data_IF_929508448845
#
_entry.id   IF_929508448845
#
_cell.length_a   1.000
_cell.length_b   1.000
_cell.length_c   1.000
_cell.angle_alpha   90.00
_cell.angle_beta   90.00
_cell.angle_gamma   90.00
#
_symmetry.space_group_name_H-M   'P 1'
#
loop_
_entity.id
_entity.type
_entity.pdbx_description
1 polymer ?
#
# COMPACT_ATOMS: atom_id res chain seq x y z
N UNK A 1 43.41 47.84 18.31
CA UNK A 1 42.29 47.94 19.59
C UNK A 1 41.03 46.84 19.60
N UNK A 2 41.29 45.44 20.21
CA UNK A 2 40.94 44.29 20.11
C UNK A 2 39.65 44.09 21.11
N UNK A 3 38.05 44.25 20.83
CA UNK A 3 37.43 44.03 21.81
C UNK A 3 36.96 42.32 22.00
N UNK A 4 37.63 41.78 23.27
CA UNK A 4 37.52 40.67 23.58
C UNK A 4 36.14 40.07 24.10
N UNK A 5 35.39 39.72 23.39
CA UNK A 5 33.97 39.57 23.92
C UNK A 5 33.49 38.56 25.07
N UNK A 6 33.52 38.21 26.38
CA UNK A 6 33.65 37.24 27.05
C UNK A 6 31.93 36.98 27.23
N UNK A 7 31.59 35.85 26.52
CA UNK A 7 30.57 34.92 26.42
C UNK A 7 30.54 34.25 27.57
N UNK A 8 29.83 34.29 28.70
CA UNK A 8 29.12 33.58 30.20
C UNK A 8 28.39 32.76 29.84
N UNK A 9 28.83 31.72 29.65
CA UNK A 9 28.00 30.25 29.86
C UNK A 9 27.48 29.61 31.14
N UNK A 10 26.31 30.22 31.05
CA UNK A 10 25.41 29.66 32.02
C UNK A 10 24.95 28.26 32.09
N UNK A 11 25.81 27.41 32.46
CA UNK A 11 25.49 26.01 33.22
C UNK A 11 24.40 25.62 34.23
N UNK A 12 23.25 25.80 33.20
CA UNK A 12 21.91 25.80 33.74
C UNK A 12 21.80 23.78 34.40
N UNK A 13 22.14 23.64 35.50
CA UNK A 13 21.71 22.03 36.33
C UNK A 13 20.50 22.16 35.92
N UNK A 14 20.00 21.03 35.14
CA UNK A 14 18.58 20.55 34.35
C UNK A 14 18.81 19.29 35.71
N UNK A 15 17.00 19.21 35.93
CA UNK A 15 17.64 17.80 36.94
C UNK A 15 17.52 16.78 36.18
N UNK A 16 18.61 15.84 36.66
CA UNK A 16 18.39 14.31 36.35
C UNK A 16 17.14 13.70 36.56
N UNK A 17 16.25 13.91 37.09
CA UNK A 17 15.12 13.41 37.44
C UNK A 17 13.90 13.14 35.78
N UNK A 18 14.45 14.32 35.35
CA UNK A 18 13.63 14.09 33.97
C UNK A 18 13.86 13.29 33.22
N UNK A 19 14.86 12.55 32.74
CA UNK A 19 15.98 11.61 32.00
C UNK A 19 15.33 10.11 32.27
N UNK A 20 14.73 9.70 33.53
CA UNK A 20 14.65 8.43 34.10
C UNK A 20 13.65 8.21 33.59
N UNK A 21 12.20 9.10 33.48
CA UNK A 21 10.79 9.09 33.24
C UNK A 21 10.77 8.91 31.63
N UNK A 22 11.82 9.35 31.06
CA UNK A 22 12.02 9.13 29.24
C UNK A 22 12.62 7.53 28.94
N UNK A 23 13.22 6.84 29.77
CA UNK A 23 13.71 5.54 29.42
C UNK A 23 12.42 4.32 29.70
N UNK A 24 11.40 4.99 30.96
CA UNK A 24 10.36 3.75 31.34
C UNK A 24 9.46 3.63 29.82
N UNK A 25 8.69 4.81 29.11
CA UNK A 25 8.08 4.94 28.30
C UNK A 25 8.50 4.03 26.77
N UNK A 26 9.72 3.98 26.68
CA UNK A 26 10.53 3.24 25.52
C UNK A 26 10.64 1.81 25.22
N UNK A 27 9.90 1.22 26.34
CA UNK A 27 9.85 -0.90 26.62
C UNK A 27 8.92 -0.96 26.37
N UNK A 28 7.71 0.07 26.09
CA UNK A 28 6.28 -0.41 25.38
C UNK A 28 5.76 -1.22 24.51
N UNK A 29 6.73 -0.65 22.71
CA UNK A 29 6.56 -0.77 21.59
C UNK A 29 7.16 -2.64 21.36
N UNK A 30 6.81 -2.92 21.81
CA UNK A 30 6.46 -4.62 21.96
C UNK A 30 5.30 -4.58 20.62
N UNK A 31 6.16 -4.55 19.41
CA UNK A 31 4.70 -4.63 18.28
C UNK A 31 5.17 -5.82 17.64
N UNK A 32 4.30 -6.55 18.33
CA UNK A 32 4.11 -7.94 17.92
C UNK A 32 2.91 -8.01 16.70
N UNK A 33 4.14 -7.19 15.26
CA UNK A 33 3.35 -7.28 13.84
C UNK A 33 3.79 -8.64 13.08
N UNK A 34 4.83 -9.36 13.54
CA UNK A 34 5.15 -10.36 13.10
C UNK A 34 3.90 -11.55 12.74
N UNK A 35 3.35 -11.84 10.93
CA UNK A 35 2.36 -13.20 11.37
C UNK A 35 3.41 -14.11 12.19
N UNK A 36 2.86 -14.60 13.16
CA UNK A 36 3.68 -15.93 13.34
C UNK A 36 3.47 -17.17 12.54
N UNK A 37 5.02 -17.43 11.95
CA UNK A 37 4.23 -18.41 10.75
C UNK A 37 4.19 -20.26 11.31
N UNK A 38 4.00 -19.99 12.87
CA UNK A 38 3.64 -21.19 13.55
C UNK A 38 1.78 -21.11 13.79
N UNK A 39 1.19 -19.95 13.82
CA UNK A 39 -0.07 -19.99 13.56
C UNK A 39 -0.87 -19.25 12.42
N UNK A 40 -0.44 -19.67 11.26
CA UNK A 40 -1.01 -18.52 10.23
C UNK A 40 -2.52 -18.39 10.57
N UNK A 41 -2.85 -17.36 9.91
CA UNK A 41 -4.62 -17.55 10.06
C UNK A 41 -5.18 -18.65 9.56
N UNK A 42 -6.08 -18.63 10.10
CA UNK A 42 -6.95 -20.09 9.97
C UNK A 42 -7.86 -19.92 8.55
N UNK A 43 -7.64 -20.46 7.15
CA UNK A 43 -8.59 -20.29 6.53
C UNK A 43 -7.62 -19.54 5.16
N UNK A 44 -7.85 -19.89 3.50
CA UNK A 44 -7.43 -19.09 2.94
C UNK A 44 -5.97 -20.18 2.01
N UNK A 45 -5.97 -19.62 0.77
CA UNK A 45 -5.09 -20.09 -0.30
C UNK A 45 -3.78 -19.68 -0.08
N UNK A 46 -2.76 -20.37 -0.82
CA UNK A 46 -1.38 -19.65 -0.72
C UNK A 46 -0.85 -18.43 -1.17
N UNK A 47 -1.93 -17.67 -1.82
CA UNK A 47 -1.56 -16.57 -2.09
C UNK A 47 -2.06 -15.22 -1.48
N UNK A 48 -3.24 -15.67 -1.13
CA UNK A 48 -3.96 -14.94 0.45
C UNK A 48 -2.70 -14.91 1.31
N UNK A 49 -2.43 -15.71 2.23
CA UNK A 49 -0.83 -15.89 2.89
C UNK A 49 -0.18 -15.35 2.30
N UNK A 50 0.32 -15.45 1.02
CA UNK A 50 1.11 -14.48 0.79
C UNK A 50 0.78 -13.07 0.98
N UNK A 51 -0.20 -12.83 0.56
CA UNK A 51 -0.71 -11.15 0.62
C UNK A 51 -0.70 -10.70 2.31
N UNK A 52 -1.03 -11.43 2.94
CA UNK A 52 -1.26 -11.11 4.16
C UNK A 52 0.86 -11.00 5.29
N UNK A 53 1.07 -11.75 4.63
CA UNK A 53 2.76 -11.74 4.77
C UNK A 53 3.28 -10.20 4.35
N UNK A 54 3.20 -9.98 2.54
CA UNK A 54 3.31 -8.78 2.29
C UNK A 54 3.08 -7.74 3.28
N UNK A 55 2.17 -7.83 3.65
CA UNK A 55 1.07 -6.52 3.82
C UNK A 55 2.17 -6.36 5.63
N UNK A 56 2.36 -7.73 6.11
CA UNK A 56 2.95 -7.46 7.34
C UNK A 56 4.42 -6.82 7.42
N UNK A 57 4.94 -7.57 6.51
CA UNK A 57 6.02 -6.63 5.92
C UNK A 57 6.15 -5.25 5.69
N UNK A 58 5.48 -4.59 4.81
CA UNK A 58 4.70 -2.98 4.57
C UNK A 58 4.62 -2.40 5.94
N UNK A 59 3.99 -2.77 6.47
CA UNK A 59 3.13 -2.15 7.94
C UNK A 59 4.58 -1.54 8.63
N UNK A 60 5.92 -2.83 8.45
CA UNK A 60 6.93 -2.65 9.36
C UNK A 60 7.73 -1.48 8.26
N UNK A 61 7.27 -0.57 7.53
CA UNK A 61 8.63 0.07 6.52
C UNK A 61 9.03 -0.91 5.80
N UNK A 62 9.47 -1.88 5.50
CA UNK A 62 10.05 -3.11 4.66
C UNK A 62 9.84 -3.25 3.22
N UNK A 63 9.03 -2.12 2.80
CA UNK A 63 8.34 -1.99 1.33
C UNK A 63 9.01 -2.55 0.11
N UNK A 64 10.50 -2.61 0.45
CA UNK A 64 11.27 -3.22 -0.33
C UNK A 64 10.91 -4.50 -0.43
N UNK A 65 11.38 -6.05 0.30
CA UNK A 65 10.53 -6.68 0.88
C UNK A 65 9.71 -7.02 0.97
N UNK A 66 8.40 -6.32 0.85
CA UNK A 66 6.94 -6.71 0.31
C UNK A 66 6.81 -6.58 -1.19
N UNK A 67 7.33 -5.60 -1.53
CA UNK A 67 7.11 -5.19 -3.02
C UNK A 67 6.88 -6.41 -4.30
N UNK A 68 7.68 -7.51 -4.01
CA UNK A 68 8.35 -8.56 -4.61
C UNK A 68 6.96 -9.25 -5.27
N UNK A 69 6.42 -9.68 -3.94
CA UNK A 69 4.93 -10.73 -3.43
C UNK A 69 4.01 -9.97 -3.73
N UNK A 70 3.78 -8.38 -3.60
CA UNK A 70 2.52 -7.69 -3.96
C UNK A 70 2.32 -7.65 -5.67
N UNK A 71 3.85 -7.34 -6.50
CA UNK A 71 3.80 -7.48 -7.73
C UNK A 71 3.55 -8.86 -8.32
N UNK A 72 3.98 -10.26 -7.84
CA UNK A 72 3.34 -11.43 -7.67
C UNK A 72 2.02 -11.22 -7.95
N UNK A 73 0.97 -11.17 -6.88
CA UNK A 73 -0.25 -11.58 -6.47
C UNK A 73 -0.61 -10.49 -7.49
N UNK A 74 -0.21 -9.44 -7.82
CA UNK A 74 -1.13 -8.13 -8.47
C UNK A 74 -1.01 -8.46 -10.05
N UNK A 75 0.12 -9.52 -10.38
CA UNK A 75 0.35 -10.02 -11.43
C UNK A 75 -1.00 -11.30 -11.68
N UNK A 76 -1.56 -11.58 -11.07
CA UNK A 76 -2.62 -12.71 -11.05
C UNK A 76 -3.99 -12.58 -11.76
N UNK A 77 -4.15 -10.99 -12.21
CA UNK A 77 -5.48 -10.36 -12.57
C UNK A 77 -6.27 -10.04 -11.70
N UNK A 78 -7.49 -10.24 -12.20
CA UNK A 78 -8.79 -9.62 -11.50
C UNK A 78 -9.21 -10.07 -10.33
N UNK A 79 -9.65 -9.54 -8.96
CA UNK A 79 -9.34 -10.33 -7.48
C UNK A 79 -8.12 -10.00 -6.46
N UNK A 80 -7.32 -9.11 -7.14
CA UNK A 80 -6.08 -9.10 -7.25
C UNK A 80 -5.52 -6.78 -6.56
N UNK A 81 -6.74 -6.17 -6.86
CA UNK A 81 -6.53 -5.08 -6.74
C UNK A 81 -5.74 -4.14 -6.17
N UNK A 82 -6.12 -4.73 -4.76
CA UNK A 82 -5.74 -4.40 -3.24
C UNK A 82 -4.15 -5.08 -3.13
N UNK A 83 -4.11 -6.07 -3.81
CA UNK A 83 -2.26 -6.25 -3.68
C UNK A 83 -1.87 -5.23 -4.70
N UNK A 84 -2.03 -5.42 -5.92
CA UNK A 84 -2.12 -4.20 -6.94
C UNK A 84 -1.64 -3.15 -6.58
N UNK A 85 -2.52 -2.32 -5.76
CA UNK A 85 -2.66 -1.05 -4.58
C UNK A 85 -1.29 -0.89 -3.38
N UNK A 86 -1.46 -1.98 -2.67
CA UNK A 86 -0.27 -2.31 -1.65
C UNK A 86 1.00 -1.99 -2.84
N UNK A 87 1.11 -2.48 -3.60
CA UNK A 87 2.38 -3.33 -4.21
C UNK A 87 2.77 -1.45 -5.34
N UNK A 88 1.71 -0.59 -5.71
CA UNK A 88 1.66 0.63 -5.97
C UNK A 88 2.38 1.36 -4.53
N UNK A 89 2.14 1.62 -4.05
CA UNK A 89 2.36 2.53 -2.33
C UNK A 89 4.00 1.52 -1.78
N UNK A 90 3.80 0.88 -2.25
CA UNK A 90 5.51 0.23 -1.74
C UNK A 90 6.33 0.42 -2.48
N UNK A 91 5.80 0.63 -3.99
CA UNK A 91 7.12 0.79 -4.92
C UNK A 91 7.49 2.60 -4.97
N UNK A 92 6.36 3.21 -4.82
CA UNK A 92 6.80 4.45 -4.28
C UNK A 92 7.35 5.12 -3.01
N UNK A 93 7.31 4.66 -1.68
CA UNK A 93 7.84 4.47 -0.88
C UNK A 93 9.52 4.05 -0.80
N UNK A 94 9.53 2.65 -1.79
CA UNK A 94 10.60 2.07 -2.17
C UNK A 94 11.85 3.45 -3.03
N UNK A 95 10.89 4.11 -4.12
CA UNK A 95 11.30 5.10 -4.54
C UNK A 95 11.98 6.16 -3.91
N UNK A 96 11.22 6.17 -2.72
CA UNK A 96 11.44 7.44 -1.92
C UNK A 96 13.04 7.42 -0.95
N UNK A 97 12.67 6.37 -0.58
CA UNK A 97 13.91 5.78 0.15
C UNK A 97 15.70 5.17 -0.73
N UNK A 98 15.30 5.37 -2.10
CA UNK A 98 16.27 4.55 -2.51
C UNK A 98 17.59 5.39 -2.62
N UNK A 99 18.58 4.79 -1.92
CA UNK A 99 19.96 5.25 -2.09
C UNK A 99 20.99 4.34 -2.93
N UNK A 100 20.69 3.54 -3.70
CA UNK A 100 21.23 3.16 -4.73
C UNK A 100 20.67 1.55 -4.96
N UNK A 101 21.45 0.44 -5.73
CA UNK A 101 20.96 -0.65 -5.70
C UNK A 101 20.33 -1.49 -4.76
N UNK A 102 18.97 -1.77 -4.54
CA UNK A 102 18.56 -2.27 -3.25
C UNK A 102 19.18 -3.49 -3.07
N UNK A 103 20.32 -4.65 -3.82
CA UNK A 103 20.77 -5.93 -4.01
C UNK A 103 21.47 -5.38 -2.15
N UNK A 104 21.73 -4.55 -1.63
CA UNK A 104 22.85 -3.89 -0.23
C UNK A 104 21.77 -4.70 0.56
N UNK A 105 20.46 -4.27 0.93
CA UNK A 105 19.70 -4.03 1.75
C UNK A 105 19.19 -5.83 2.14
N UNK A 106 19.30 -6.10 0.81
CA UNK A 106 18.78 -8.22 0.95
C UNK A 106 19.95 -9.01 1.47
N UNK A 107 20.91 -8.41 2.16
CA UNK A 107 21.60 -9.08 2.22
C UNK A 107 20.99 -10.28 3.59
N UNK A 108 19.58 -9.50 3.92
CA UNK A 108 19.08 -10.22 5.25
C UNK A 108 18.13 -11.64 4.58
N UNK A 109 18.49 -11.79 2.80
CA UNK A 109 17.63 -12.94 2.27
C UNK A 109 18.88 -14.06 1.55
N UNK A 110 19.74 -14.05 1.98
CA UNK A 110 21.09 -14.97 1.74
C UNK A 110 21.03 -16.60 1.59
N UNK A 111 19.98 -16.97 2.25
CA UNK A 111 19.39 -18.43 2.27
C UNK A 111 18.44 -18.65 1.61
N UNK A 112 17.75 -17.66 0.58
CA UNK A 112 16.47 -17.89 0.04
C UNK A 112 17.18 -17.08 -1.41
N UNK A 113 18.10 -18.31 -2.21
CA UNK A 113 18.68 -18.02 -3.37
C UNK A 113 17.50 -17.68 -4.79
N UNK A 114 16.11 -17.75 -4.44
CA UNK A 114 15.10 -17.54 -5.26
C UNK A 114 14.71 -16.13 -5.55
N UNK A 115 14.89 -14.66 -4.55
CA UNK A 115 14.36 -13.53 -4.72
C UNK A 115 15.16 -12.69 -6.28
N UNK A 116 15.27 -12.56 -7.28
CA UNK A 116 16.10 -12.03 -8.26
C UNK A 116 15.62 -10.72 -7.93
N UNK A 117 16.48 -9.87 -7.31
CA UNK A 117 16.99 -8.02 -7.54
C UNK A 117 17.00 -7.30 -8.78
N UNK A 118 17.30 -8.35 -9.64
CA UNK A 118 18.04 -8.18 -11.13
C UNK A 118 16.80 -7.42 -11.80
N UNK A 119 15.81 -7.58 -11.85
CA UNK A 119 14.64 -7.28 -12.16
C UNK A 119 14.96 -5.63 -12.62
N UNK A 120 14.61 -5.06 -13.68
CA UNK A 120 14.98 -3.63 -14.33
C UNK A 120 14.01 -2.52 -13.33
N UNK A 121 13.24 -2.86 -12.69
CA UNK A 121 12.37 -1.73 -11.83
C UNK A 121 13.18 -1.72 -10.51
N UNK A 122 13.94 -2.53 -10.29
CA UNK A 122 15.25 -2.34 -9.23
C UNK A 122 16.37 -2.04 -9.21
N UNK A 123 16.54 -1.30 -10.15
CA UNK A 123 17.39 -0.91 -11.09
C UNK A 123 17.63 0.50 -10.84
N UNK A 124 16.72 1.36 -10.49
CA UNK A 124 16.69 2.62 -10.41
C UNK A 124 15.52 3.24 -9.28
N UNK A 125 16.00 4.39 -8.83
CA UNK A 125 15.01 5.26 -7.93
C UNK A 125 13.09 5.44 -9.59
N UNK A 126 13.74 6.20 -10.04
CA UNK A 126 12.97 6.19 -11.54
C UNK A 126 12.04 5.24 -12.19
N UNK A 127 12.27 3.81 -12.22
CA UNK A 127 12.15 2.54 -12.67
C UNK A 127 11.40 2.34 -11.61
N UNK A 128 11.29 2.30 -9.90
CA UNK A 128 10.61 2.06 -9.32
C UNK A 128 9.38 3.10 -9.10
N UNK A 129 9.66 4.13 -8.88
CA UNK A 129 8.42 5.35 -9.02
C UNK A 129 7.89 4.74 -10.38
N UNK A 130 8.39 4.78 -11.29
CA UNK A 130 7.40 4.46 -12.76
C UNK A 130 6.50 3.13 -12.73
N UNK A 131 7.68 1.95 -12.22
CA UNK A 131 6.62 0.58 -11.80
C UNK A 131 5.23 1.30 -10.34
N UNK A 132 5.57 1.69 -9.80
CA UNK A 132 4.62 2.35 -8.58
C UNK A 132 3.52 2.65 -9.20
N UNK A 133 3.60 3.77 -10.10
CA UNK A 133 2.48 4.61 -11.02
C UNK A 133 1.58 3.25 -12.00
N UNK A 134 2.28 2.66 -12.56
CA UNK A 134 1.90 1.85 -13.56
C UNK A 134 0.84 0.89 -12.41
N UNK A 135 1.36 0.09 -11.19
CA UNK A 135 0.20 -0.42 -10.62
C UNK A 135 -0.99 0.54 -9.98
N UNK A 136 -0.61 1.39 -9.56
CA UNK A 136 -1.66 1.98 -8.90
C UNK A 136 -2.55 2.60 -10.14
N UNK A 137 -2.10 3.01 -11.68
CA UNK A 137 -3.11 3.50 -12.55
C UNK A 137 -3.81 2.06 -12.23
N UNK A 138 -3.31 0.90 -12.82
CA UNK A 138 -4.10 -0.47 -12.53
C UNK A 138 -5.28 -0.52 -11.66
N UNK A 139 -4.98 -0.52 -10.57
CA UNK A 139 -6.02 -0.83 -9.74
C UNK A 139 -6.55 0.39 -9.47
N UNK A 140 -6.50 1.88 -9.80
CA UNK A 140 -7.59 2.66 -9.71
C UNK A 140 -8.48 2.77 -10.98
N UNK A 141 -7.91 1.92 -12.38
CA UNK A 141 -8.70 1.69 -13.61
C UNK A 141 -9.95 1.12 -12.87
N UNK A 142 -9.26 -0.45 -12.13
CA UNK A 142 -10.21 -1.31 -11.40
C UNK A 142 -11.13 -0.81 -10.09
N UNK A 143 -11.19 0.74 -10.16
CA UNK A 143 -12.13 1.36 -9.38
C UNK A 143 -11.96 0.86 -8.17
N UNK A 144 -10.92 0.82 -7.76
CA UNK A 144 -10.14 0.97 -6.23
C UNK A 144 -9.82 2.33 -5.73
N UNK A 145 -10.55 2.64 -4.80
CA UNK A 145 -10.81 4.58 -4.82
C UNK A 145 -9.61 4.89 -3.74
N UNK A 146 -8.22 4.21 -3.34
CA UNK A 146 -7.37 4.37 -2.51
C UNK A 146 -6.36 4.68 -3.95
N UNK A 147 -6.38 4.03 -4.70
CA UNK A 147 -5.72 3.86 -5.61
C UNK A 147 -6.06 5.54 -6.41
N UNK A 148 -6.94 5.70 -6.59
CA UNK A 148 -7.51 6.83 -7.10
C UNK A 148 -6.92 7.83 -6.34
N UNK A 149 -7.19 8.23 -5.02
CA UNK A 149 -6.42 9.16 -3.89
C UNK A 149 -5.04 8.75 -3.89
N UNK A 150 -4.22 7.86 -4.46
CA UNK A 150 -2.88 7.45 -4.47
C UNK A 150 -2.31 8.51 -5.34
N UNK A 151 -3.23 8.06 -7.07
CA UNK A 151 -2.26 8.28 -8.38
C UNK A 151 -2.47 10.29 -7.84
N UNK A 152 -3.89 10.58 -7.79
CA UNK A 152 -4.11 12.53 -7.34
C UNK A 152 -2.99 12.79 -6.46
N UNK A 153 -2.49 12.39 -5.44
CA UNK A 153 -1.34 12.79 -4.67
C UNK A 153 -0.26 12.84 -4.82
N UNK A 154 0.27 11.54 -5.65
CA UNK A 154 1.48 11.03 -6.45
C UNK A 154 1.87 12.08 -7.62
N UNK A 155 0.73 12.17 -8.42
CA UNK A 155 0.73 13.32 -9.82
C UNK A 155 0.48 14.80 -9.72
N UNK A 156 0.30 14.93 -8.15
CA UNK A 156 0.37 16.20 -7.84
C UNK A 156 1.64 16.97 -6.72
N UNK A 157 2.09 16.32 -6.95
CA UNK A 157 3.64 16.12 -6.19
C UNK A 157 4.29 17.39 -6.72
N UNK A 158 5.07 18.54 -5.91
CA UNK A 158 6.11 19.42 -6.34
C UNK A 158 6.77 18.98 -6.86
N UNK A 159 6.81 20.08 -8.40
CA UNK A 159 7.69 19.80 -9.17
C UNK A 159 6.70 18.89 -11.09
N UNK A 160 5.16 18.14 -10.36
CA UNK A 160 4.68 18.04 -11.52
C UNK A 160 4.26 18.77 -12.45
N UNK A 161 4.25 18.21 -13.87
CA UNK A 161 3.91 19.26 -15.08
C UNK A 161 2.65 18.94 -15.03
N UNK A 162 2.62 20.03 -15.84
CA UNK A 162 0.53 20.46 -16.45
C UNK A 162 0.15 19.25 -17.29
N UNK A 163 0.41 18.29 -17.52
CA UNK A 163 -0.05 17.00 -17.91
C UNK A 163 -0.18 16.06 -16.63
N UNK A 164 0.41 15.99 -15.77
CA UNK A 164 0.49 15.34 -14.94
C UNK A 164 -0.51 15.89 -13.78
N UNK A 165 -0.63 17.21 -13.43
CA UNK A 165 -1.69 17.95 -12.82
C UNK A 165 -2.88 17.35 -13.58
N UNK A 166 -3.36 17.69 -14.76
CA UNK A 166 -4.64 17.18 -15.42
C UNK A 166 -5.29 15.94 -15.27
N UNK A 167 -3.83 14.81 -14.99
CA UNK A 167 -4.43 13.50 -14.78
C UNK A 167 -4.16 13.46 -13.42
N UNK A 168 -4.00 14.00 -12.65
CA UNK A 168 -4.58 13.99 -11.38
C UNK A 168 -6.14 14.54 -10.58
N UNK A 169 -6.27 15.81 -11.44
CA UNK A 169 -7.62 16.39 -11.86
C UNK A 169 -8.63 15.35 -12.02
N UNK A 170 -8.44 14.73 -12.97
CA UNK A 170 -9.18 13.52 -13.66
C UNK A 170 -9.10 12.07 -12.42
N UNK A 171 -8.45 12.03 -11.48
CA UNK A 171 -8.32 11.03 -10.31
C UNK A 171 -9.26 11.25 -9.22
N UNK A 172 -8.71 12.56 -9.34
CA UNK A 172 -9.63 13.57 -7.97
C UNK A 172 -11.29 13.29 -8.29
N UNK A 173 -11.95 13.27 -9.57
CA UNK A 173 -12.69 13.87 -10.15
C UNK A 173 -13.76 11.83 -10.46
N UNK A 174 -12.80 11.37 -10.76
CA UNK A 174 -13.29 9.53 -10.34
C UNK A 174 -13.39 9.25 -9.07
N UNK A 175 -12.31 9.26 -8.28
CA UNK A 175 -12.71 9.14 -6.81
C UNK A 175 -13.72 9.76 -5.81
N UNK A 176 -14.02 11.25 -6.34
CA UNK A 176 -15.95 11.87 -6.23
C UNK A 176 -16.26 11.12 -6.39
N UNK A 177 -16.90 10.48 -7.57
CA UNK A 177 -17.84 9.75 -8.21
C UNK A 177 -18.36 8.51 -7.87
N UNK A 178 -16.87 7.54 -7.37
CA UNK A 178 -16.43 6.22 -6.77
C UNK A 178 -17.87 5.89 -6.17
N UNK A 179 -18.26 4.83 -5.57
CA UNK A 179 -19.61 4.61 -4.81
C UNK A 179 -18.47 3.75 -3.77
N UNK A 180 -17.75 2.64 -4.22
CA UNK A 180 -17.21 2.28 -3.45
C UNK A 180 -16.24 3.04 -2.25
N UNK A 181 -15.86 4.40 -2.55
CA UNK A 181 -15.13 5.32 -1.55
C UNK A 181 -15.96 5.36 -0.65
N UNK A 182 -17.67 5.00 -0.16
CA UNK A 182 -18.09 4.87 1.15
C UNK A 182 -17.87 4.08 2.05
N UNK A 183 -17.85 2.64 0.88
CA UNK A 183 -17.38 1.18 1.89
C UNK A 183 -16.25 1.03 2.13
N UNK A 184 -15.05 1.58 1.55
CA UNK A 184 -14.11 1.30 1.61
C UNK A 184 -12.77 2.01 1.65
N UNK A 185 -13.27 3.47 1.15
CA UNK A 185 -12.73 4.50 1.18
C UNK A 185 -12.65 5.09 2.36
N UNK A 186 -11.38 5.93 3.30
CA UNK A 186 -11.51 6.66 4.20
C UNK A 186 -11.47 8.13 2.95
N UNK A 187 -11.52 9.17 4.04
CA UNK A 187 -11.53 10.47 3.47
C UNK A 187 -10.07 10.76 2.57
N UNK A 188 -9.38 10.02 1.65
CA UNK A 188 -8.25 9.95 1.40
C UNK A 188 -7.58 10.64 0.64
N UNK A 189 -7.57 11.79 -0.04
CA UNK A 189 -7.80 12.81 -0.94
C UNK A 189 -7.57 13.88 0.19
N UNK A 190 -6.18 14.52 0.47
CA UNK A 190 -5.86 15.07 1.70
C UNK A 190 -6.28 16.86 1.08
N UNK A 191 -6.58 17.70 1.73
CA UNK A 191 -7.03 18.85 1.08
C UNK A 191 -6.27 19.53 0.51
N UNK A 192 -4.95 19.73 1.00
CA UNK A 192 -3.39 20.38 0.30
C UNK A 192 -3.78 19.79 -1.31
N UNK A 193 -3.69 18.64 -1.55
CA UNK A 193 -3.96 18.25 -2.88
C UNK A 193 -5.07 18.34 -3.47
N UNK A 194 -6.55 18.84 -2.86
CA UNK A 194 -7.50 19.16 -3.71
C UNK A 194 -7.43 20.73 -4.13
N UNK A 195 -6.80 21.83 -2.98
CA UNK A 195 -6.28 22.92 -3.16
C UNK A 195 -5.26 23.45 -4.36
N UNK A 196 -4.36 22.09 -4.22
CA UNK A 196 -3.41 22.22 -5.67
C UNK A 196 -3.87 22.24 -7.11
N UNK A 197 -4.98 21.44 -6.69
CA UNK A 197 -5.85 20.70 -7.97
C UNK A 197 -6.80 22.00 -8.33
N UNK A 198 -7.46 22.67 -7.21
CA UNK A 198 -8.61 23.64 -7.37
C UNK A 198 -8.81 24.36 -8.98
N UNK A 199 -7.77 25.12 -9.40
CA UNK A 199 -7.63 25.64 -10.54
C UNK A 199 -7.09 25.32 -11.69
N UNK A 200 -7.09 23.45 -11.64
CA UNK A 200 -6.67 22.97 -13.15
C UNK A 200 -8.22 22.61 -13.47
N UNK A 201 -8.17 23.10 -14.95
CA UNK A 201 -9.68 22.39 -15.69
C UNK A 201 -9.72 20.71 -15.77
N UNK A 202 -10.52 20.55 -15.34
CA UNK A 202 -10.74 19.14 -15.48
C UNK A 202 -10.96 18.40 -16.96
N UNK A 203 -9.73 17.73 -17.60
CA UNK A 203 -10.08 16.99 -18.84
C UNK A 203 -11.42 16.81 -19.36
N UNK A 204 -11.95 16.98 -20.24
CA UNK A 204 -12.75 16.11 -21.11
C UNK A 204 -12.88 14.76 -20.28
N UNK A 205 -13.51 14.22 -20.08
CA UNK A 205 -14.07 12.81 -19.52
C UNK A 205 -14.14 12.01 -21.59
N UNK A 206 -13.50 12.21 -22.10
CA UNK A 206 -12.83 11.25 -23.25
C UNK A 206 -12.35 10.27 -23.11
N UNK A 207 -12.79 8.96 -22.52
CA UNK A 207 -12.04 7.98 -21.90
C UNK A 207 -10.99 7.75 -22.76
N UNK A 208 -9.80 8.04 -21.74
CA UNK A 208 -8.81 8.24 -22.13
C UNK A 208 -7.87 7.11 -22.20
N UNK A 209 -7.22 6.90 -22.89
CA UNK A 209 -6.11 5.84 -24.08
C UNK A 209 -5.77 4.80 -22.73
N UNK A 210 -5.41 5.26 -21.40
CA UNK A 210 -5.20 4.49 -19.92
C UNK A 210 -6.54 3.08 -19.73
N UNK A 211 -7.79 3.66 -20.14
CA UNK A 211 -8.60 2.79 -19.74
C UNK A 211 -8.82 1.11 -20.38
N UNK A 212 -7.88 1.00 -21.34
CA UNK A 212 -8.41 0.15 -22.21
C UNK A 212 -6.61 -0.40 -22.39
N UNK A 213 -6.16 0.31 -22.06
CA UNK A 213 -4.53 -0.62 -22.18
C UNK A 213 -4.69 -1.66 -21.31
N UNK A 214 -5.10 -2.79 -21.41
CA UNK A 214 -5.20 -3.99 -20.63
C UNK A 214 -3.20 -4.16 -20.16
N UNK A 215 -3.28 -4.11 -19.13
CA UNK A 215 -2.06 -4.45 -18.65
C UNK A 215 -1.82 -5.51 -18.87
N UNK A 216 -1.30 -6.24 -19.68
CA UNK A 216 -1.22 -7.01 -20.26
C UNK A 216 -0.33 -8.40 -18.78
N UNK A 217 -1.36 -9.05 -19.00
CA UNK A 217 -0.67 -10.07 -17.25
C UNK A 217 0.45 -10.67 -17.44
N UNK A 218 1.45 -10.09 -16.99
CA UNK A 218 3.15 -10.29 -16.60
C UNK A 218 3.26 -11.76 -16.44
N UNK A 219 3.35 -12.75 -17.41
CA UNK A 219 3.74 -13.71 -17.60
C UNK A 219 4.01 -14.61 -16.00
N UNK A 220 3.14 -15.34 -15.27
CA UNK A 220 3.37 -16.39 -14.31
C UNK A 220 4.99 -17.03 -14.16
N UNK A 221 5.57 -16.89 -15.56
CA UNK A 221 6.22 -18.32 -14.94
C UNK A 221 7.61 -17.57 -14.19
N UNK A 222 7.46 -16.74 -13.35
CA UNK A 222 8.81 -16.07 -12.79
C UNK A 222 9.01 -17.23 -11.38
N UNK A 223 9.78 -17.69 -11.10
CA UNK A 223 10.34 -18.58 -10.32
C UNK A 223 10.05 -18.11 -8.71
N UNK A 224 10.26 -17.17 -8.47
CA UNK A 224 9.66 -16.62 -7.20
C UNK A 224 8.03 -16.38 -7.22
N UNK A 225 7.57 -16.23 -8.11
CA UNK A 225 6.17 -16.06 -8.29
C UNK A 225 5.36 -17.58 -7.84
N UNK A 226 6.19 -18.51 -8.58
CA UNK A 226 5.63 -19.55 -7.88
C UNK A 226 6.13 -20.20 -6.86
N UNK A 227 6.76 -19.67 -6.15
CA UNK A 227 7.19 -20.00 -4.59
C UNK A 227 5.91 -19.69 -3.92
N UNK A 228 5.59 -18.43 -4.04
CA UNK A 228 4.58 -17.48 -3.19
C UNK A 228 3.40 -18.38 -3.35
N UNK A 229 2.98 -18.48 -5.01
CA UNK A 229 1.57 -19.18 -5.46
C UNK A 229 1.73 -20.59 -4.33
N UNK A 230 2.74 -21.13 -4.75
CA UNK A 230 2.97 -22.81 -4.29
C UNK A 230 3.58 -22.99 -2.81
N UNK A 231 3.90 -22.08 -2.32
CA UNK A 231 4.19 -22.54 -0.81
C UNK A 231 3.04 -22.99 -0.05
N UNK A 232 2.52 -24.53 -0.15
CA UNK A 232 1.95 -25.61 0.40
C UNK A 232 1.64 -25.45 1.75
N UNK A 233 0.57 -24.79 2.52
CA UNK A 233 1.21 -24.82 3.94
C UNK A 233 1.99 -26.17 4.38
N UNK A 234 3.27 -26.64 4.87
CA UNK A 234 3.66 -27.54 5.26
C UNK A 234 2.83 -28.36 6.49
N UNK A 235 2.08 -29.24 6.22
CA UNK A 235 0.99 -29.73 6.98
C UNK A 235 1.83 -30.40 8.45
N UNK A 236 1.85 -29.12 9.23
CA UNK A 236 2.01 -29.32 11.06
C UNK A 236 0.42 -30.05 11.00
N UNK A 237 0.29 -31.62 10.89
CA UNK A 237 -1.01 -32.08 11.14
C UNK A 237 -1.58 -31.45 12.49
N UNK A 238 -3.15 -30.09 11.98
CA UNK A 238 -3.44 -29.91 12.84
C UNK A 238 -4.90 -30.85 13.19
N UNK A 239 -4.79 -31.58 13.88
CA UNK A 239 -6.07 -32.30 13.64
C UNK A 239 -7.60 -32.14 13.56
N UNK A 240 -8.02 -32.81 12.49
CA UNK A 240 -9.23 -32.75 12.46
C UNK A 240 -9.71 -31.41 11.90
N UNK A 241 -9.89 -30.30 10.95
CA UNK A 241 -10.67 -29.63 10.79
C UNK A 241 -10.86 -30.37 9.27
N UNK A 242 -12.21 -31.03 8.85
CA UNK A 242 -12.89 -31.25 7.89
C UNK A 242 -13.09 -30.21 6.91
N UNK A 243 -13.05 -29.65 5.59
CA UNK A 243 -13.18 -28.59 4.74
C UNK A 243 -14.89 -28.53 4.82
N UNK A 244 -15.81 -27.64 5.71
CA UNK A 244 -17.11 -27.56 5.52
C UNK A 244 -17.20 -26.86 3.83
N UNK A 245 -17.99 -28.02 3.45
CA UNK A 245 -18.33 -27.63 1.46
C UNK A 245 -18.94 -26.49 1.66
N UNK A 246 -18.17 -25.10 1.37
CA UNK A 246 -18.93 -24.76 0.83
C UNK A 246 -20.68 -24.88 0.56
N UNK A 247 -21.39 -25.07 1.24
CA UNK A 247 -22.51 -25.19 0.10
C UNK A 247 -23.24 -23.88 -0.22
N UNK A 248 -23.08 -23.99 -2.22
CA UNK A 248 -23.53 -22.53 -2.97
C UNK A 248 -25.11 -22.91 -2.66
N UNK A 249 -25.40 -23.29 -1.82
CA UNK A 249 -26.63 -22.90 -1.29
C UNK A 249 -27.09 -21.34 -1.35
N UNK A 250 -27.80 -21.36 -2.55
CA UNK A 250 -28.66 -19.54 -2.72
C UNK A 250 -29.42 -19.54 -2.06
N UNK A 251 -29.51 -19.38 -0.20
CA UNK A 251 -30.11 -19.54 0.81
C UNK A 251 -29.90 -17.41 1.00
N UNK A 252 -31.34 -16.87 0.98
CA UNK A 252 -31.12 -15.34 1.03
C UNK A 252 -31.01 -14.80 1.66
N UNK A 253 -29.57 -14.33 1.51
CA UNK A 253 -28.59 -13.16 2.20
C UNK A 253 -29.30 -12.14 2.45
N UNK A 254 -30.38 -11.84 3.85
CA UNK A 254 -31.26 -10.85 4.16
C UNK A 254 -30.28 -9.71 3.32
N UNK A 255 -30.98 -8.66 2.86
CA UNK A 255 -30.84 -7.77 2.03
C UNK A 255 -30.00 -6.92 3.26
N UNK A 256 -29.37 -6.06 2.93
CA UNK A 256 -28.18 -5.50 3.56
C UNK A 256 -28.84 -4.35 4.17
N UNK A 257 -29.11 -4.18 5.90
CA UNK A 257 -29.69 -3.08 6.62
C UNK A 257 -29.52 -1.63 6.01
N UNK A 258 -29.96 -0.73 5.26
CA UNK A 258 -29.61 0.63 4.87
C UNK A 258 -30.07 1.15 6.15
N UNK A 259 -28.20 0.98 6.92
CA UNK A 259 -27.51 2.88 7.61
C UNK A 259 -28.38 3.91 7.10
N UNK A 260 -28.93 4.85 7.19
CA UNK A 260 -29.11 5.84 6.83
C UNK A 260 -30.50 6.14 5.96
N UNK A 261 -31.73 5.87 7.10
CA UNK A 261 -32.54 6.47 6.23
C UNK A 261 -32.67 7.62 7.33
N UNK A 262 -32.73 9.14 6.50
CA UNK A 262 -33.08 10.54 7.44
C UNK A 262 -34.14 10.39 8.15
N UNK A 263 -34.76 10.70 9.29
CA UNK A 263 -35.75 10.92 9.94
C UNK A 263 -36.83 11.72 9.34
N UNK A 264 -38.08 10.36 9.06
CA UNK A 264 -39.35 11.20 8.98
C UNK A 264 -39.84 12.17 9.96
N UNK A 265 -40.11 13.27 9.55
CA UNK A 265 -40.75 14.28 9.96
C UNK A 265 -41.97 13.97 10.69
N UNK A 266 -42.54 13.77 12.27
CA UNK A 266 -43.41 13.77 12.31
C UNK A 266 -44.23 14.94 11.92
N UNK A 267 -45.94 14.22 11.95
CA UNK A 267 -47.04 15.12 11.74
C UNK A 267 -47.49 15.94 13.26
N UNK A 268 -47.28 16.98 13.09
CA UNK A 268 -47.88 18.02 14.43
C UNK A 268 -49.47 17.05 14.54
#
# INVERSE_FOLDING_TARGET
>A
MIKKIYVRFRVSLLPLGALITLIIIAACSSTETGIDRRNPPVGGTAAEYGFQYAQAIAKNGNCDQALPIFICLGNQGSGWELATHSGGVCALEAAKLWSGPLHRRAAFFKKSRAISFDKPYYQSKAALYEKGLKMLHRAAAADWPDSQAALARALSAPGSTQAQLQEAKLWVARYDRNPRRKIYGSNSIEKNTRETLAGIPLPPDTDPAWIKKDLRPIPTHDPFCRSVLHTRPTHGQHPGFTPVEANDGNEDLPAPETVDQPGRPQPQ
#
